data_IF_898352328091
#
_entry.id   IF_898352328091
#
_cell.length_a   1.000
_cell.length_b   1.000
_cell.length_c   1.000
_cell.angle_alpha   90.00
_cell.angle_beta   90.00
_cell.angle_gamma   90.00
#
_symmetry.space_group_name_H-M   'P 1'
#
loop_
_entity.id
_entity.type
_entity.pdbx_description
1 polymer ?
#
# COMPACT_ATOMS: atom_id res chain seq x y z
N UNK A 1 21.10 9.58 2.04
CA UNK A 1 20.07 10.35 1.72
C UNK A 1 19.15 9.64 2.53
N UNK A 2 18.59 9.82 3.82
CA UNK A 2 17.81 9.35 4.94
C UNK A 2 16.43 9.44 4.59
N UNK A 3 15.89 9.14 3.59
CA UNK A 3 14.39 9.18 3.24
C UNK A 3 13.47 8.76 4.73
N UNK A 4 13.01 9.61 5.34
CA UNK A 4 12.25 9.30 6.27
C UNK A 4 10.98 8.60 6.48
N UNK A 5 11.24 7.56 5.93
CA UNK A 5 10.35 6.26 6.32
C UNK A 5 9.45 6.88 7.25
N UNK A 6 7.64 6.95 7.42
CA UNK A 6 7.30 7.00 8.71
C UNK A 6 6.00 6.25 8.75
N UNK A 7 6.49 5.00 9.29
CA UNK A 7 4.92 3.82 9.83
C UNK A 7 4.24 4.36 10.01
N UNK A 8 2.75 4.58 9.48
CA UNK A 8 1.50 4.69 9.67
C UNK A 8 0.37 3.91 10.85
N UNK A 9 1.00 3.93 11.77
CA UNK A 9 0.26 2.97 13.10
C UNK A 9 -0.53 3.40 14.08
N UNK A 10 -1.03 4.95 14.04
CA UNK A 10 -1.77 5.83 14.51
C UNK A 10 -2.94 6.24 13.36
N UNK A 11 -4.17 6.62 14.47
CA UNK A 11 -5.37 6.99 13.56
C UNK A 11 -4.94 8.63 12.86
N UNK A 12 -3.43 8.53 12.07
CA UNK A 12 -3.58 9.49 11.35
C UNK A 12 -4.62 9.50 9.83
N UNK A 13 -4.63 10.67 9.33
CA UNK A 13 -5.52 10.77 8.33
C UNK A 13 -4.90 11.23 7.19
N UNK A 14 -5.31 10.05 5.98
CA UNK A 14 -4.77 10.36 5.15
C UNK A 14 -5.95 10.19 3.55
N UNK A 15 -5.33 11.56 3.25
CA UNK A 15 -6.05 11.52 1.85
C UNK A 15 -5.52 11.21 0.29
N UNK A 16 -6.41 10.43 -0.04
CA UNK A 16 -5.94 9.50 -0.91
C UNK A 16 -7.17 10.23 -2.42
N UNK A 17 -6.45 10.47 -3.51
CA UNK A 17 -7.49 11.37 -4.05
C UNK A 17 -8.10 12.59 -3.63
N UNK A 18 -9.87 12.57 -3.52
CA UNK A 18 -10.43 13.21 -2.99
C UNK A 18 -11.32 12.68 -1.29
N UNK A 19 -10.51 11.47 -1.55
CA UNK A 19 -11.14 10.84 -0.19
C UNK A 19 -10.26 10.68 0.90
N UNK A 20 -10.37 10.85 2.75
CA UNK A 20 -10.33 11.01 3.25
C UNK A 20 -10.27 9.79 3.99
N UNK A 21 -9.87 9.26 4.78
CA UNK A 21 -9.43 7.80 5.35
C UNK A 21 -8.17 7.86 7.02
N UNK A 22 -8.94 7.28 7.73
CA UNK A 22 -8.67 6.78 9.29
C UNK A 22 -7.33 5.81 8.72
N UNK A 23 -6.57 5.94 9.31
CA UNK A 23 -5.12 4.51 8.96
C UNK A 23 -5.54 3.61 9.00
N UNK A 24 -6.21 2.94 10.70
CA UNK A 24 -6.97 2.22 11.22
C UNK A 24 -8.29 1.53 9.90
N UNK A 25 -9.24 2.30 10.12
CA UNK A 25 -10.02 2.41 8.56
C UNK A 25 -10.12 1.69 7.37
N UNK A 26 -8.69 2.73 7.08
CA UNK A 26 -7.93 2.32 5.67
C UNK A 26 -7.43 0.57 5.35
N UNK A 27 -6.65 0.30 6.39
CA UNK A 27 -6.31 -0.94 6.56
C UNK A 27 -7.89 -2.25 6.76
N UNK A 28 -8.53 -1.57 7.80
CA UNK A 28 -9.48 -2.62 7.44
C UNK A 28 -9.72 -2.61 6.15
N UNK A 29 -10.36 -1.51 5.45
CA UNK A 29 -11.27 -1.85 4.23
C UNK A 29 -10.60 -2.42 3.46
N UNK A 30 -8.87 -2.22 2.91
CA UNK A 30 -8.30 -3.28 2.17
C UNK A 30 -8.38 -4.60 2.83
N UNK A 31 -8.10 -5.28 3.70
CA UNK A 31 -8.16 -6.60 4.44
C UNK A 31 -9.35 -6.65 3.62
N UNK A 32 -10.84 -5.75 4.27
CA UNK A 32 -11.82 -6.62 3.73
C UNK A 32 -12.18 -6.80 1.84
N UNK A 33 -11.55 -5.86 1.54
CA UNK A 33 -11.65 -6.22 -0.36
C UNK A 33 -10.66 -7.21 -0.35
N UNK A 34 -9.62 -7.07 -0.38
CA UNK A 34 -8.75 -8.07 -0.64
C UNK A 34 -9.43 -9.47 -0.32
N UNK A 35 -9.79 -9.78 1.14
CA UNK A 35 -10.57 -11.30 1.46
C UNK A 35 -11.70 -11.73 0.83
N UNK A 36 -12.56 -10.76 0.61
CA UNK A 36 -13.53 -10.97 -0.45
C UNK A 36 -13.39 -11.39 -1.83
N UNK A 37 -11.97 -10.81 -2.27
CA UNK A 37 -11.65 -10.92 -4.02
C UNK A 37 -11.18 -12.64 -3.96
N UNK A 38 -10.19 -12.82 -3.14
CA UNK A 38 -9.32 -14.33 -2.95
C UNK A 38 -10.50 -15.57 -2.85
N UNK A 39 -11.63 -15.32 -1.87
CA UNK A 39 -12.28 -16.38 -1.33
C UNK A 39 -13.18 -16.35 -2.42
N UNK A 40 -13.31 -15.21 -3.67
CA UNK A 40 -14.72 -15.09 -4.60
C UNK A 40 -14.23 -16.66 -5.79
N UNK A 41 -15.27 -17.06 -5.76
CA UNK A 41 -15.42 -17.99 -6.76
C UNK A 41 -15.86 -17.63 -7.57
N UNK A 42 -14.62 -18.83 -8.89
CA UNK A 42 -15.16 -18.51 -10.08
C UNK A 42 -16.17 -19.72 -11.08
N UNK A 43 -17.17 -19.53 -11.37
CA UNK A 43 -18.01 -20.57 -12.12
C UNK A 43 -16.78 -20.99 -13.02
N UNK A 44 -16.71 -22.52 -13.45
CA UNK A 44 -16.34 -22.83 -14.54
C UNK A 44 -17.82 -22.52 -15.48
N UNK A 45 -17.54 -22.12 -17.04
CA UNK A 45 -18.12 -21.73 -17.93
C UNK A 45 -18.67 -22.84 -18.27
N UNK A 46 -19.05 -24.28 -18.04
CA UNK A 46 -19.13 -25.31 -18.72
C UNK A 46 -19.89 -26.11 -17.31
N UNK A 47 -19.84 -26.32 -16.43
CA UNK A 47 -21.10 -26.60 -15.10
C UNK A 47 -21.49 -25.74 -14.42
N UNK A 48 -22.72 -25.56 -13.99
CA UNK A 48 -23.45 -25.19 -13.03
C UNK A 48 -22.91 -25.17 -11.38
N UNK A 49 -21.19 -25.83 -11.46
CA UNK A 49 -21.01 -26.30 -10.05
C UNK A 49 -20.63 -25.01 -9.52
N UNK A 50 -20.44 -24.49 -8.31
CA UNK A 50 -18.67 -23.82 -7.55
C UNK A 50 -17.97 -24.30 -8.32
N UNK A 51 -17.10 -23.02 -9.00
CA UNK A 51 -15.81 -23.33 -9.23
C UNK A 51 -14.49 -22.78 -8.23
N UNK A 52 -13.54 -23.18 -8.51
CA UNK A 52 -12.87 -22.68 -7.19
C UNK A 52 -12.52 -21.36 -6.98
N UNK A 53 -11.92 -21.23 -6.00
CA UNK A 53 -11.88 -19.41 -5.23
C UNK A 53 -9.97 -19.11 -5.59
N UNK A 54 -9.51 -18.08 -5.34
CA UNK A 54 -8.18 -17.44 -6.50
C UNK A 54 -7.52 -18.62 -5.05
N UNK A 55 -7.59 -18.36 -3.92
CA UNK A 55 -6.94 -18.95 -2.97
C UNK A 55 -6.58 -21.01 -3.18
N UNK A 56 -7.70 -21.52 -3.54
CA UNK A 56 -7.65 -22.71 -3.86
C UNK A 56 -7.04 -23.17 -5.29
N UNK A 57 -7.13 -22.46 -6.52
CA UNK A 57 -6.68 -22.10 -7.19
C UNK A 57 -4.89 -21.90 -7.47
N UNK A 58 -3.95 -21.45 -6.75
CA UNK A 58 -3.10 -21.35 -6.10
C UNK A 58 -2.21 -22.47 -5.43
N UNK A 59 -3.12 -23.39 -4.71
CA UNK A 59 -2.78 -24.52 -3.90
C UNK A 59 -2.83 -25.51 -5.17
N UNK A 60 -3.06 -25.63 -6.43
CA UNK A 60 -3.22 -26.65 -7.11
C UNK A 60 -2.30 -26.28 -8.15
N UNK A 61 -1.24 -25.10 -7.75
CA UNK A 61 0.26 -24.78 -8.65
C UNK A 61 1.30 -26.36 -8.31
N UNK A 62 1.24 -26.84 -8.98
CA UNK A 62 2.23 -28.08 -9.07
C UNK A 62 3.39 -27.98 -9.94
N UNK A 63 5.12 -28.53 -9.77
CA UNK A 63 5.96 -28.59 -10.27
C UNK A 63 6.15 -29.94 -10.13
N UNK A 64 5.75 -30.74 -11.45
CA UNK A 64 5.99 -32.54 -11.29
C UNK A 64 5.06 -32.80 -10.19
N UNK A 65 5.95 -33.69 -9.38
CA UNK A 65 5.23 -34.38 -8.32
C UNK A 65 5.36 -33.67 -7.06
N UNK A 66 5.97 -32.11 -7.03
CA UNK A 66 5.97 -31.32 -5.95
C UNK A 66 4.37 -30.36 -6.30
N UNK A 67 3.68 -30.11 -5.24
CA UNK A 67 2.66 -29.67 -4.99
C UNK A 67 3.46 -28.17 -4.14
N UNK A 68 3.20 -27.34 -4.68
CA UNK A 68 3.71 -25.50 -4.63
C UNK A 68 1.92 -25.04 -3.32
N UNK A 69 2.59 -25.30 -1.95
CA UNK A 69 1.43 -25.03 -1.27
C UNK A 69 1.51 -23.66 -0.93
N UNK A 70 0.62 -22.91 -1.24
CA UNK A 70 0.64 -21.50 -1.37
C UNK A 70 0.79 -20.87 0.60
N UNK A 71 1.68 -20.93 1.04
CA UNK A 71 1.54 -20.18 2.53
C UNK A 71 1.38 -18.57 2.66
N UNK A 72 1.57 -18.17 1.92
CA UNK A 72 1.56 -16.96 1.98
C UNK A 72 1.78 -16.16 0.67
N UNK A 73 0.87 -14.98 0.39
CA UNK A 73 0.90 -13.94 -0.86
C UNK A 73 0.51 -12.25 -0.11
N UNK A 74 1.80 -11.81 -0.60
CA UNK A 74 2.42 -10.75 -0.49
C UNK A 74 1.90 -9.72 -1.33
N UNK A 75 2.01 -8.59 -1.18
CA UNK A 75 1.34 -7.37 -2.20
C UNK A 75 1.76 -6.00 -1.68
N UNK A 76 2.49 -5.43 -2.53
CA UNK A 76 3.07 -4.16 -2.41
C UNK A 76 2.79 -3.26 -3.52
N UNK A 77 2.18 -2.22 -3.11
CA UNK A 77 1.65 -0.76 -3.69
C UNK A 77 1.62 0.49 -3.30
N UNK A 78 2.26 1.26 -4.36
CA UNK A 78 2.46 2.57 -3.99
C UNK A 78 1.72 3.89 -4.45
N UNK A 79 1.40 4.80 -4.19
CA UNK A 79 0.34 5.63 -4.08
C UNK A 79 0.51 7.28 -4.09
N UNK A 80 0.75 8.05 -4.36
CA UNK A 80 0.27 9.66 -4.01
C UNK A 80 -0.73 9.93 -2.99
N UNK A 81 -0.16 10.45 -2.13
CA UNK A 81 -1.40 10.66 -0.70
C UNK A 81 -1.04 12.27 -0.42
N UNK A 82 -1.61 12.93 0.55
CA UNK A 82 -1.12 13.60 2.02
C UNK A 82 -1.67 12.75 3.23
N UNK A 83 -0.97 13.32 4.06
CA UNK A 83 -1.01 13.03 5.71
C UNK A 83 -1.48 13.77 6.49
N UNK A 84 -2.49 13.73 7.12
CA UNK A 84 -2.44 14.62 8.30
C UNK A 84 -2.24 13.89 9.58
N UNK A 85 -1.41 14.29 10.00
CA UNK A 85 -0.89 13.83 11.30
C UNK A 85 -1.50 14.04 12.72
N UNK A 86 -1.60 14.00 13.97
CA UNK A 86 -2.29 14.35 15.19
C UNK A 86 -1.11 15.23 15.55
N UNK A 87 -1.05 16.61 15.63
CA UNK A 87 -0.32 17.39 16.13
C UNK A 87 0.27 17.93 15.17
N UNK A 88 0.72 17.49 14.07
CA UNK A 88 0.94 18.98 12.73
C UNK A 88 0.67 19.88 12.37
N UNK A 89 1.11 20.33 11.68
CA UNK A 89 0.86 22.26 11.42
C UNK A 89 -0.02 21.99 10.06
N UNK A 90 -0.02 20.47 9.56
CA UNK A 90 -1.33 20.88 7.77
C UNK A 90 -1.30 19.32 7.70
N UNK A 91 -1.29 19.32 6.22
CA UNK A 91 -1.07 18.17 5.25
C UNK A 91 0.31 18.06 4.66
N UNK A 92 0.75 16.77 4.86
CA UNK A 92 2.20 16.40 4.03
C UNK A 92 1.94 15.98 2.92
N UNK A 93 2.59 15.94 1.92
CA UNK A 93 2.20 15.33 0.48
C UNK A 93 3.45 14.33 0.58
N UNK A 94 2.99 12.88 -0.37
CA UNK A 94 3.96 11.98 -0.07
C UNK A 94 3.41 10.92 -0.80
N UNK A 95 4.34 9.93 -0.87
CA UNK A 95 3.93 8.52 -1.43
C UNK A 95 3.60 7.60 -0.08
N UNK A 96 2.16 6.99 -0.04
CA UNK A 96 2.03 5.61 0.45
C UNK A 96 2.13 4.58 0.29
N UNK A 97 2.98 3.87 0.50
CA UNK A 97 3.31 2.45 0.15
C UNK A 97 2.55 1.34 1.51
N UNK A 98 1.63 0.44 0.46
CA UNK A 98 0.74 -0.44 0.98
C UNK A 98 1.06 -1.43 1.31
N UNK A 99 1.44 -2.28 1.94
CA UNK A 99 2.62 -3.91 1.79
C UNK A 99 1.11 -4.67 2.52
N UNK A 100 0.57 -5.77 1.91
CA UNK A 100 -0.49 -6.61 1.91
C UNK A 100 0.24 -7.96 2.68
N UNK A 101 0.15 -8.64 3.63
CA UNK A 101 0.73 -10.01 3.47
C UNK A 101 -0.39 -10.95 4.49
N UNK A 102 -1.18 -11.62 3.33
CA UNK A 102 -2.01 -12.98 3.60
C UNK A 102 -1.32 -14.33 3.73
N UNK A 103 -2.05 -14.99 4.61
CA UNK A 103 -1.54 -16.31 5.46
C UNK A 103 -2.34 -17.22 5.18
N UNK A 104 -1.95 -18.27 4.36
CA UNK A 104 -3.89 -18.89 3.99
C UNK A 104 -4.15 -19.94 4.96
N UNK A 105 -3.69 -20.37 5.86
CA UNK A 105 -3.71 -21.06 6.80
C UNK A 105 -4.48 -20.11 7.69
N UNK A 106 -4.73 -18.80 8.30
CA UNK A 106 -5.20 -18.63 9.01
C UNK A 106 -5.24 -16.94 8.58
N UNK A 107 -6.69 -16.42 8.25
CA UNK A 107 -7.35 -15.42 7.82
C UNK A 107 -7.02 -14.21 8.88
N UNK A 108 -6.78 -14.62 10.04
CA UNK A 108 -6.69 -13.66 11.39
C UNK A 108 -5.53 -13.14 11.62
N UNK A 109 -4.51 -13.82 10.95
CA UNK A 109 -2.92 -13.29 10.92
C UNK A 109 -2.62 -12.61 9.69
N UNK A 110 -3.68 -11.87 8.64
CA UNK A 110 -3.45 -11.14 7.38
C UNK A 110 -2.48 -10.04 8.26
N UNK A 111 -1.61 -9.06 8.05
CA UNK A 111 -0.98 -8.24 8.16
C UNK A 111 -1.02 -6.92 6.83
N UNK A 112 -1.42 -5.78 7.27
CA UNK A 112 -1.34 -4.72 6.54
C UNK A 112 -0.50 -3.72 7.26
N UNK A 113 0.56 -3.28 5.89
CA UNK A 113 1.54 -2.32 6.77
C UNK A 113 1.77 -1.03 5.94
N UNK A 114 1.24 0.39 6.42
CA UNK A 114 1.03 0.97 6.05
C UNK A 114 2.62 2.42 6.18
N UNK A 115 3.39 2.61 5.17
CA UNK A 115 4.92 3.43 5.13
C UNK A 115 4.45 4.82 4.58
N UNK A 116 4.52 6.17 4.82
CA UNK A 116 4.46 7.06 4.24
C UNK A 116 5.97 7.50 3.93
N UNK A 117 6.55 8.14 2.54
CA UNK A 117 7.29 8.36 1.95
C UNK A 117 6.61 9.95 1.98
N UNK A 118 7.49 10.66 2.84
CA UNK A 118 7.20 12.27 2.43
C UNK A 118 7.64 13.39 1.19
N UNK A 119 7.51 13.62 0.59
CA UNK A 119 8.15 14.18 -0.34
C UNK A 119 8.72 15.02 -0.06
N UNK A 120 10.37 15.21 -0.30
CA UNK A 120 11.20 16.30 -0.30
C UNK A 120 10.76 17.69 -1.03
N UNK A 121 10.76 18.80 -0.06
CA UNK A 121 10.34 19.83 -0.75
C UNK A 121 12.03 20.09 -0.97
N UNK A 122 11.89 20.45 -2.18
CA UNK A 122 13.26 21.39 -2.94
C UNK A 122 12.88 22.66 -2.48
N UNK A 123 13.42 23.42 -1.06
CA UNK A 123 13.37 24.36 -0.93
C UNK A 123 13.98 25.13 -2.04
N UNK A 124 13.01 26.00 -2.56
CA UNK A 124 13.74 27.13 -3.59
C UNK A 124 14.93 28.24 -3.62
N UNK A 125 15.52 27.87 -3.25
CA UNK A 125 16.74 28.81 -2.02
C UNK A 125 16.92 30.32 -3.23
N UNK A 126 15.72 31.07 -3.42
CA UNK A 126 16.27 32.44 -3.61
C UNK A 126 17.78 33.29 -3.38
N UNK A 127 17.87 33.16 -2.39
CA UNK A 127 19.58 33.25 -2.17
C UNK A 127 20.54 32.26 -3.06
N UNK A 128 20.41 31.73 -3.95
CA UNK A 128 21.09 30.30 -4.56
C UNK A 128 21.04 31.68 -6.32
N UNK A 129 19.67 31.56 -6.10
CA UNK A 129 18.80 32.55 -7.46
C UNK A 129 20.00 33.80 -7.53
N UNK A 130 20.40 34.95 -6.53
CA UNK A 130 20.50 35.91 -6.40
C UNK A 130 22.19 35.62 -6.83
N UNK A 131 23.14 34.54 -5.55
CA UNK A 131 24.55 34.01 -6.29
C UNK A 131 24.47 33.99 -7.00
N UNK A 132 24.34 33.20 -8.53
CA UNK A 132 24.08 32.71 -10.14
C UNK A 132 23.95 34.03 -10.54
N UNK A 133 23.24 35.04 -9.91
CA UNK A 133 23.24 36.09 -10.81
C UNK A 133 24.29 37.26 -10.51
N UNK A 134 24.79 37.25 -9.58
CA UNK A 134 26.18 38.24 -9.31
C UNK A 134 27.58 37.04 -9.95
N UNK A 135 27.18 36.03 -9.84
CA UNK A 135 28.37 35.45 -10.82
C UNK A 135 28.46 35.16 -11.98
N UNK A 136 27.20 35.68 -12.41
CA UNK A 136 27.05 35.32 -13.99
C UNK A 136 27.16 37.18 -14.47
N UNK A 137 27.35 37.97 -13.71
CA UNK A 137 27.40 39.48 -14.01
C UNK A 137 28.88 40.29 -13.72
N UNK A 138 30.13 39.19 -13.67
CA UNK A 138 31.34 39.48 -13.29
C UNK A 138 32.36 38.84 -14.65
#
# INVERSE_FOLDING_TARGET
MNDKIIPLDCDDVILLGKDTFKVSRLKELIEKQIRHRLQRRVYESNTLEPGVSMLELFNLISLGEHHIKLSEIQFNYAINCQVLRIGSEGWRKGKLNIEVCILSLNPNLNQIYLEFHPEEFIEYDSLLDDICKIIAEN
#
